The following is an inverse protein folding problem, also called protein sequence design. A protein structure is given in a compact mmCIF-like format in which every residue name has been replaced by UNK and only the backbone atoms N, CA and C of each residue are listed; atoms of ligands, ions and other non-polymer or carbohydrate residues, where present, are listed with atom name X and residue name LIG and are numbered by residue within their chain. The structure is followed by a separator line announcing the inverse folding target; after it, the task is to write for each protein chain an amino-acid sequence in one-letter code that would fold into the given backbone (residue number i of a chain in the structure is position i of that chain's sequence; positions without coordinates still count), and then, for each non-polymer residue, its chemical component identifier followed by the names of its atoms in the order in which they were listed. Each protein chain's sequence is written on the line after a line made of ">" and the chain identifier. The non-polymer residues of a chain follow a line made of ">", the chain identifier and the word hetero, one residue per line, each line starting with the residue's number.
data_IF_257838759845
#
_entry.id   IF_257838759845
#
_cell.length_a   1.000
_cell.length_b   1.000
_cell.length_c   1.000
_cell.angle_alpha   90.00
_cell.angle_beta   90.00
_cell.angle_gamma   90.00
#
_symmetry.space_group_name_H-M   'P 1'
#
loop_
_entity.id
_entity.type
_entity.pdbx_description
1 polymer ?
#
# COMPACT_ATOMS: atom_id res chain seq x y z
N UNK A 1 26.84 5.12 -24.02
CA UNK A 1 25.33 5.71 -23.57
C UNK A 1 25.00 4.80 -22.11
N UNK A 2 25.14 5.26 -21.38
CA UNK A 2 24.59 4.44 -19.61
C UNK A 2 23.29 4.71 -19.93
N UNK A 3 22.05 3.43 -19.82
CA UNK A 3 20.80 3.96 -19.50
C UNK A 3 21.05 4.01 -17.88
N UNK A 4 20.60 5.31 -17.66
CA UNK A 4 20.28 5.49 -16.43
C UNK A 4 19.26 4.74 -15.24
N UNK A 5 19.50 3.92 -15.14
CA UNK A 5 18.63 3.21 -14.14
C UNK A 5 17.31 3.32 -13.63
N UNK A 6 16.54 3.67 -13.73
CA UNK A 6 15.50 4.13 -13.26
C UNK A 6 15.08 3.22 -12.04
N UNK A 7 15.87 3.84 -11.09
CA UNK A 7 15.03 2.99 -9.46
C UNK A 7 13.71 2.85 -9.40
N UNK A 8 12.96 2.20 -9.58
CA UNK A 8 11.37 1.62 -9.47
C UNK A 8 11.17 2.53 -7.84
N UNK A 9 10.34 3.02 -7.50
CA UNK A 9 10.00 3.30 -6.09
C UNK A 9 9.52 2.45 -4.88
N UNK A 10 9.76 2.22 -4.49
CA UNK A 10 10.12 1.08 -3.26
C UNK A 10 8.21 0.86 -2.91
N UNK A 11 7.84 -0.46 -2.80
CA UNK A 11 6.82 -0.67 -1.78
C UNK A 11 7.15 -2.08 -0.97
N UNK A 12 6.27 -1.76 0.21
CA UNK A 12 5.94 -3.22 0.74
C UNK A 12 4.82 -3.85 0.51
N UNK A 13 4.84 -5.00 1.35
CA UNK A 13 3.67 -5.48 0.93
C UNK A 13 3.27 -5.69 2.35
N UNK A 14 1.97 -5.91 2.84
CA UNK A 14 1.08 -6.39 3.92
C UNK A 14 0.08 -7.39 4.28
N UNK A 15 0.29 -8.21 5.37
CA UNK A 15 -0.27 -9.32 5.78
C UNK A 15 -0.96 -9.16 7.00
N UNK A 16 -2.06 -10.07 7.17
CA UNK A 16 -2.57 -10.26 8.94
C UNK A 16 -2.64 -11.63 8.28
N UNK A 17 -2.04 -12.55 8.98
CA UNK A 17 -2.16 -14.34 9.00
C UNK A 17 -3.36 -14.34 9.29
N UNK A 18 -3.73 -13.87 10.26
CA UNK A 18 -5.75 -14.52 10.57
C UNK A 18 -6.32 -14.04 10.14
N UNK A 19 -6.10 -13.08 8.70
CA UNK A 19 -7.00 -12.57 8.11
C UNK A 19 -7.37 -13.34 6.55
N UNK A 20 -5.77 -13.90 6.06
CA UNK A 20 -5.61 -14.12 4.77
C UNK A 20 -5.22 -16.13 5.31
N UNK A 21 -5.90 -16.79 5.99
CA UNK A 21 -5.83 -18.33 5.94
C UNK A 21 -7.25 -18.03 4.99
N UNK A 22 -6.93 -19.22 4.32
CA UNK A 22 -5.81 -19.96 3.94
C UNK A 22 -5.13 -19.76 2.89
N UNK A 23 -5.43 -18.53 1.80
CA UNK A 23 -5.26 -17.84 1.08
C UNK A 23 -3.90 -17.24 1.19
N UNK A 24 -3.05 -17.05 2.29
CA UNK A 24 -2.01 -16.24 1.96
C UNK A 24 -0.72 -16.86 1.07
N UNK A 25 -0.61 -17.27 0.29
CA UNK A 25 1.02 -17.75 -0.39
C UNK A 25 -0.13 -16.97 -1.66
N UNK A 26 -1.46 -16.93 -1.81
CA UNK A 26 -2.54 -16.56 -3.46
C UNK A 26 -2.44 -15.20 -2.89
N UNK A 27 -2.70 -14.52 -1.52
CA UNK A 27 -2.23 -13.40 -1.47
C UNK A 27 -0.92 -12.23 -1.43
N UNK A 28 0.09 -13.11 -1.14
CA UNK A 28 1.19 -12.83 -1.40
C UNK A 28 1.50 -12.37 -3.43
N UNK A 29 1.13 -13.86 -3.86
CA UNK A 29 1.51 -13.53 -5.50
C UNK A 29 0.47 -12.18 -5.98
N UNK A 30 -0.86 -11.82 -5.46
CA UNK A 30 -1.43 -10.78 -6.09
C UNK A 30 -0.88 -9.69 -5.87
N UNK A 31 -0.06 -9.30 -3.98
CA UNK A 31 0.16 -7.96 -3.80
C UNK A 31 1.48 -8.00 -4.97
N UNK A 32 2.52 -8.86 -5.29
CA UNK A 32 3.52 -8.47 -5.81
C UNK A 32 3.13 -8.63 -7.38
N UNK A 33 2.20 -9.35 -7.78
CA UNK A 33 1.37 -8.88 -9.67
C UNK A 33 1.22 -7.66 -9.34
N UNK A 34 0.52 -7.03 -8.45
CA UNK A 34 0.11 -5.61 -8.62
C UNK A 34 0.76 -4.67 -8.05
N UNK A 35 2.05 -5.18 -7.36
CA UNK A 35 3.24 -3.38 -7.15
C UNK A 35 4.01 -3.67 -8.56
N UNK A 36 4.06 -4.72 -9.40
CA UNK A 36 5.11 -5.03 -10.29
C UNK A 36 4.00 -4.01 -11.60
N UNK A 37 2.84 -4.25 -11.73
CA UNK A 37 2.08 -3.68 -12.41
C UNK A 37 1.90 -1.56 -12.00
N UNK A 38 1.84 -1.32 -10.83
CA UNK A 38 2.15 -0.25 -10.38
C UNK A 38 3.91 0.03 -10.83
N UNK A 39 4.49 -0.10 -11.07
CA UNK A 39 6.24 0.30 -11.40
C UNK A 39 6.73 0.05 -10.39
N UNK A 40 6.21 -0.79 -9.23
CA UNK A 40 7.01 -0.40 -7.87
C UNK A 40 7.74 -1.66 -7.60
N UNK A 41 9.14 -1.57 -7.23
CA UNK A 41 10.10 -2.40 -6.89
C UNK A 41 9.18 -3.23 -5.23
N UNK A 42 8.65 -4.63 -5.28
CA UNK A 42 7.91 -4.94 -3.62
C UNK A 42 9.44 -5.70 -3.25
N UNK A 43 9.53 -4.78 -1.80
CA UNK A 43 11.42 -5.24 -1.35
C UNK A 43 10.76 -6.39 -0.06
N UNK A 44 9.42 -6.61 0.24
CA UNK A 44 9.27 -7.37 1.32
C UNK A 44 7.68 -7.67 1.79
N UNK A 45 7.25 -8.42 1.97
CA UNK A 45 6.09 -8.68 2.21
C UNK A 45 6.07 -9.01 4.19
N UNK A 46 5.84 -8.32 4.80
CA UNK A 46 5.42 -8.26 6.05
C UNK A 46 4.21 -8.99 6.67
N UNK A 47 3.92 -9.72 7.49
CA UNK A 47 3.14 -10.87 7.80
C UNK A 47 3.32 -10.34 9.26
N UNK A 48 1.66 -10.08 9.98
CA UNK A 48 1.74 -9.52 11.67
C UNK A 48 0.79 -10.84 11.97
N UNK A 49 0.68 -11.40 13.14
CA UNK A 49 -0.19 -12.30 13.38
C UNK A 49 -1.04 -11.69 14.35
N UNK A 50 -2.42 -11.95 14.78
CA UNK A 50 -3.21 -11.44 15.69
C UNK A 50 -2.62 -11.14 17.31
N UNK A 51 -1.52 -11.75 17.52
CA UNK A 51 -1.22 -11.45 18.33
C UNK A 51 0.47 -10.23 18.68
N UNK A 52 0.52 -9.82 17.36
CA UNK A 52 1.55 -8.64 17.14
C UNK A 52 0.74 -7.27 17.98
N UNK A 53 1.64 -7.03 18.72
CA UNK A 53 1.06 -5.59 19.34
C UNK A 53 1.80 -4.61 18.40
N UNK A 54 0.73 -3.62 18.59
CA UNK A 54 0.36 -2.25 17.83
C UNK A 54 1.21 -2.48 16.07
N UNK A 55 0.05 -3.46 15.22
CA UNK A 55 0.54 -3.50 14.22
C UNK A 55 0.61 -2.34 13.01
N UNK A 56 -0.13 -1.71 13.27
CA UNK A 56 -0.21 -0.40 12.35
C UNK A 56 1.95 0.43 12.64
N UNK A 57 1.71 0.60 13.91
CA UNK A 57 3.07 1.37 14.41
C UNK A 57 3.98 0.87 13.53
N UNK A 58 4.16 -0.66 14.16
CA UNK A 58 5.36 -1.45 13.24
C UNK A 58 5.15 -1.42 12.12
N UNK A 59 3.91 -1.71 11.20
CA UNK A 59 4.61 -1.60 9.64
C UNK A 59 4.46 0.60 9.05
N UNK A 60 4.04 1.16 9.91
CA UNK A 60 4.38 2.69 9.69
C UNK A 60 6.32 3.06 9.90
N UNK A 61 6.94 1.80 11.12
CA UNK A 61 8.23 1.56 11.14
C UNK A 61 9.17 1.39 10.20
N UNK A 62 8.39 0.05 9.68
CA UNK A 62 8.77 -0.92 8.21
C UNK A 62 9.08 -0.45 7.19
N UNK A 63 7.55 1.04 6.80
CA UNK A 63 7.87 1.58 5.95
C UNK A 63 8.94 2.68 5.92
N UNK A 64 8.94 3.64 6.71
CA UNK A 64 10.21 4.18 7.14
C UNK A 64 11.64 3.59 6.62
N UNK A 65 11.90 2.68 7.66
CA UNK A 65 13.40 1.94 7.61
C UNK A 65 13.35 1.85 6.36
N UNK A 66 12.12 1.24 5.22
CA UNK A 66 12.52 0.55 3.91
C UNK A 66 12.63 1.60 2.90
N UNK A 67 12.17 3.24 3.61
CA UNK A 67 11.74 4.10 2.49
C UNK A 67 10.45 3.95 1.29
N UNK A 68 10.18 3.04 1.73
CA UNK A 68 8.84 2.35 1.00
C UNK A 68 7.63 3.73 0.82
N UNK A 69 7.43 3.71 -0.75
CA UNK A 69 6.15 5.16 -1.00
C UNK A 69 4.81 4.46 -0.99
N UNK A 70 5.08 2.95 -1.09
CA UNK A 70 3.57 2.47 -0.82
C UNK A 70 3.48 0.74 -0.41
N UNK A 71 2.48 0.57 0.23
CA UNK A 71 2.19 -0.42 0.90
C UNK A 71 0.80 -1.24 -0.03
N UNK A 72 1.29 -2.42 -0.54
CA UNK A 72 0.41 -3.11 -0.80
C UNK A 72 0.01 -4.55 -0.11
N UNK A 73 -1.57 -4.55 0.01
CA UNK A 73 -2.59 -5.55 1.06
C UNK A 73 -3.62 -6.09 0.10
N UNK A 74 -4.26 -6.90 0.93
CA UNK A 74 -4.96 -8.02 -0.15
C UNK A 74 -6.53 -7.13 -0.21
N UNK A 75 -6.76 -6.39 0.92
CA UNK A 75 -8.35 -5.67 1.27
C UNK A 75 -7.64 -5.08 2.18
N UNK A 76 -9.21 -4.83 2.89
CA UNK A 76 -8.86 -3.43 3.95
C UNK A 76 -9.02 -4.51 5.46
N UNK A 77 -10.14 -5.73 5.34
CA UNK A 77 -10.04 -6.02 6.27
C UNK A 77 -8.46 -7.08 6.96
N UNK A 78 -7.49 -6.48 6.54
CA UNK A 78 -6.22 -6.50 6.93
C UNK A 78 -5.90 -5.08 8.05
N UNK A 79 -7.16 -4.36 8.02
CA UNK A 79 -6.84 -3.32 9.13
C UNK A 79 -7.79 -3.07 9.47
N UNK A 80 -9.01 -4.09 10.40
CA UNK A 80 -10.23 -4.58 10.72
C UNK A 80 -11.37 -3.46 10.18
N UNK A 81 -10.87 -3.56 8.50
CA UNK A 81 -12.19 -2.72 7.81
C UNK A 81 -11.68 -1.28 7.29
N UNK A 82 -10.81 -1.02 8.01
CA UNK A 82 -10.62 0.70 7.82
C UNK A 82 -9.15 0.98 7.62
N UNK A 83 -8.74 1.58 6.53
CA UNK A 83 -7.51 2.18 6.35
C UNK A 83 -6.86 2.98 7.19
N UNK A 84 -5.77 3.20 7.95
CA UNK A 84 -5.50 3.87 9.23
C UNK A 84 -4.81 4.93 8.56
N UNK A 85 -5.71 6.61 9.05
CA UNK A 85 -4.93 7.85 8.20
C UNK A 85 -3.37 8.27 8.79
N UNK A 86 -2.79 7.47 9.41
CA UNK A 86 -1.23 7.91 10.39
C UNK A 86 -0.43 6.43 9.48
N UNK A 87 -0.64 5.66 8.63
CA UNK A 87 -0.67 5.04 7.88
C UNK A 87 -0.57 5.93 6.31
N UNK A 88 -1.48 6.28 6.13
CA UNK A 88 -1.94 6.76 4.46
C UNK A 88 -1.04 8.01 4.63
N UNK A 89 -0.56 8.92 5.78
CA UNK A 89 0.33 10.07 5.85
C UNK A 89 1.56 9.83 5.37
N UNK A 90 2.06 8.54 5.39
CA UNK A 90 3.67 7.85 5.26
C UNK A 90 3.75 7.12 4.02
N UNK A 91 2.93 6.79 3.22
CA UNK A 91 3.01 5.69 2.21
C UNK A 91 1.37 5.92 1.68
N UNK A 92 0.99 6.05 0.15
CA UNK A 92 0.36 5.28 -0.18
C UNK A 92 -0.51 3.95 -0.28
N UNK A 93 -1.79 3.58 0.25
CA UNK A 93 -1.81 1.92 0.66
C UNK A 93 -2.58 1.51 -0.63
N UNK A 94 -2.47 0.51 -1.01
CA UNK A 94 -3.53 0.28 -2.25
C UNK A 94 -3.50 -1.44 -1.98
N UNK A 95 -4.62 -1.61 -2.32
CA UNK A 95 -5.60 -2.70 -1.89
C UNK A 95 -5.70 -3.70 -3.02
N UNK A 96 -6.04 -5.22 -3.44
CA UNK A 96 -5.88 -6.01 -4.01
C UNK A 96 -7.33 -5.90 -4.50
N UNK A 97 -8.07 -6.32 -3.59
CA UNK A 97 -9.42 -6.12 -3.84
C UNK A 97 -10.50 -5.89 -2.70
N UNK A 98 -11.67 -5.00 -3.11
CA UNK A 98 -11.20 -4.25 -4.72
C UNK A 98 -10.07 -3.56 -4.75
N UNK A 99 -10.00 -3.04 -6.39
CA UNK A 99 -8.40 -2.63 -6.27
C UNK A 99 -8.59 -0.98 -6.38
N UNK A 100 -7.96 -0.42 -5.08
CA UNK A 100 -8.15 0.97 -4.57
C UNK A 100 -7.07 1.57 -4.18
N UNK A 101 -6.90 2.55 -4.52
CA UNK A 101 -5.57 4.02 -4.13
C UNK A 101 -5.84 4.64 -2.74
N UNK A 102 -5.45 4.70 -1.89
CA UNK A 102 -5.20 5.60 -0.48
C UNK A 102 -4.25 6.11 -0.60
N UNK A 103 -4.37 7.39 -0.96
CA UNK A 103 -2.73 8.15 -1.70
C UNK A 103 -2.59 9.03 -0.34
N UNK A 104 -1.22 9.29 -0.06
CA UNK A 104 -0.65 10.07 0.84
C UNK A 104 -0.84 11.84 0.68
N UNK A 105 -0.89 12.30 -0.48
CA UNK A 105 -1.21 13.37 -0.73
C UNK A 105 -2.46 13.75 -2.12
N UNK A 106 -3.05 13.89 -1.66
CA UNK A 106 -3.94 14.54 -3.02
C UNK A 106 -3.22 16.36 -2.94
N UNK A 107 -1.93 16.40 -3.22
CA UNK A 107 -1.45 17.64 -4.05
C UNK A 107 -1.65 16.93 -5.92
N UNK A 108 -2.84 18.05 -5.43
CA UNK A 108 -3.60 17.41 -6.98
C UNK A 108 -3.21 17.04 -8.29
N UNK A 109 -2.98 16.39 -8.95
CA UNK A 109 -4.05 16.01 -10.59
C UNK A 109 -3.81 14.61 -10.41
N UNK A 110 -5.27 14.52 -10.67
CA UNK A 110 -5.75 12.76 -11.15
C UNK A 110 -5.61 13.03 -12.71
N UNK A 111 -4.76 12.92 -13.39
CA UNK A 111 -5.11 12.92 -15.42
C UNK A 111 -5.59 11.44 -15.76
N UNK A 112 -7.42 11.81 -14.88
CA UNK A 112 -8.21 10.68 -15.61
C UNK A 112 -9.05 11.47 -16.43
N UNK A 113 -8.88 11.17 -17.74
CA UNK A 113 -10.04 12.09 -18.11
C UNK A 113 -11.42 11.43 -17.71
N UNK A 114 -12.06 12.41 -17.16
CA UNK A 114 -13.43 12.29 -16.95
C UNK A 114 -13.98 13.56 -16.21
N UNK A 115 -13.91 14.78 -16.97
CA UNK A 115 -14.11 16.18 -16.37
C UNK A 115 -15.88 16.21 -15.04
N UNK A 116 -15.10 15.63 -13.77
CA UNK A 116 -15.90 16.33 -13.04
C UNK A 116 -15.02 16.56 -11.51
N UNK A 117 -15.05 18.02 -11.41
CA UNK A 117 -13.74 18.65 -10.31
C UNK A 117 -14.74 18.77 -8.95
N UNK A 118 -14.58 17.66 -7.92
CA UNK A 118 -15.48 18.27 -6.78
C UNK A 118 -13.95 19.04 -5.72
N UNK A 119 -14.87 20.54 -5.43
CA UNK A 119 -14.05 21.22 -4.74
C UNK A 119 -14.23 21.09 -3.35
N UNK A 120 -13.31 20.27 -2.38
CA UNK A 120 -13.46 20.49 -1.38
C UNK A 120 -13.13 21.44 -1.09
N UNK A 121 -13.04 22.37 0.61
CA UNK A 121 -12.96 23.33 1.00
C UNK A 121 -11.50 23.03 2.25
N UNK A 122 -10.38 23.89 2.24
CA UNK A 122 -9.16 23.54 2.87
C UNK A 122 -10.34 24.32 4.38
N UNK A 123 -9.14 23.80 5.26
CA UNK A 123 -9.67 24.01 6.82
C UNK A 123 -9.49 25.73 7.31
#
# INVERSE_FOLDING_TARGET
>A
MRSEGTVRPRALGYLRADRSVPNQLRDEVQIRSLATRYGYSLCKTIVFTASTPDPIQQLIDAVRRSNAEAVFVPDVTHFDGLVPASLIAVADVVTVRPEETFARWATGEIQGSDGVSIRWPEP
#
